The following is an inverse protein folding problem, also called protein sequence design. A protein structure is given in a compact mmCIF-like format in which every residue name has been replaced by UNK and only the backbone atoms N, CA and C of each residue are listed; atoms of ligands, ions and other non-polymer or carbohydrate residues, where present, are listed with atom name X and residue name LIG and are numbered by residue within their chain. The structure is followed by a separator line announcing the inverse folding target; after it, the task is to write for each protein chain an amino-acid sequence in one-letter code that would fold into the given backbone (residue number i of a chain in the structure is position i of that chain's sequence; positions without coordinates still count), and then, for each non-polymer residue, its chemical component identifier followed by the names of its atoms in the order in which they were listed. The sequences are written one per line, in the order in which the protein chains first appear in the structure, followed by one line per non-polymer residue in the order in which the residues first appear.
data_IF_951504410501
#
_entry.id   IF_951504410501
#
_cell.length_a   1.000
_cell.length_b   1.000
_cell.length_c   1.000
_cell.angle_alpha   90.00
_cell.angle_beta   90.00
_cell.angle_gamma   90.00
#
_symmetry.space_group_name_H-M   'P 1'
#
loop_
_entity.id
_entity.type
_entity.pdbx_description
1 polymer ?
#
# COMPACT_ATOMS: atom_id res chain seq x y z
N UNK A 1 9.29 -7.66 10.52
CA UNK A 1 7.96 -7.04 9.78
C UNK A 1 6.90 -6.54 11.21
N UNK A 2 6.97 -5.53 11.32
CA UNK A 2 6.10 -5.05 12.10
C UNK A 2 5.58 -3.24 11.94
N UNK A 3 6.16 -2.80 10.95
CA UNK A 3 5.85 -1.37 10.85
C UNK A 3 5.73 -1.13 9.09
N UNK A 4 4.78 -1.40 8.64
CA UNK A 4 4.21 -1.68 7.13
C UNK A 4 4.03 -0.64 6.44
N UNK A 5 4.37 -0.15 5.42
CA UNK A 5 3.92 0.53 4.12
C UNK A 5 3.24 -0.26 2.51
N UNK A 6 2.01 0.03 2.96
CA UNK A 6 1.51 -0.58 1.02
C UNK A 6 1.37 0.57 0.30
N UNK A 7 2.00 0.99 -0.74
CA UNK A 7 1.82 1.92 -1.54
C UNK A 7 1.59 1.24 -3.10
N UNK A 8 1.32 2.00 -4.30
CA UNK A 8 1.00 2.20 -5.67
C UNK A 8 0.19 2.48 -6.17
N UNK A 9 0.09 1.99 -7.56
CA UNK A 9 -1.02 3.17 -8.18
C UNK A 9 -2.66 2.92 -7.52
N UNK A 10 -3.25 4.02 -7.77
CA UNK A 10 -4.71 3.36 -7.53
C UNK A 10 -5.53 2.62 -8.49
N UNK A 11 -6.20 1.99 -7.84
CA UNK A 11 -6.67 0.29 -8.41
C UNK A 11 -6.10 -0.90 -8.38
N UNK A 12 -4.46 -0.57 -8.13
CA UNK A 12 -3.93 -1.45 -7.88
C UNK A 12 -3.83 -2.78 -7.11
N UNK A 13 -4.92 -2.51 -6.09
CA UNK A 13 -5.36 -3.48 -4.87
C UNK A 13 -4.63 -3.09 -3.90
N UNK A 14 -4.22 -2.21 -3.52
CA UNK A 14 -3.44 -1.73 -1.65
C UNK A 14 -4.25 -2.59 -0.81
N UNK A 15 -5.54 -1.90 -0.91
CA UNK A 15 -6.85 -1.86 0.49
C UNK A 15 -7.05 -3.02 0.36
N UNK A 16 -6.83 -3.92 -0.43
CA UNK A 16 -7.13 -5.60 -0.86
C UNK A 16 -6.30 -6.39 -0.03
N UNK A 17 -4.70 -6.50 -0.18
CA UNK A 17 -3.90 -6.51 -0.38
C UNK A 17 -3.55 -6.29 1.10
N UNK A 18 -3.72 -4.52 1.74
CA UNK A 18 -3.38 -4.58 2.97
C UNK A 18 -4.31 -5.50 3.99
N UNK A 19 -5.52 -5.57 3.59
CA UNK A 19 -6.45 -6.20 4.39
C UNK A 19 -6.07 -7.89 4.52
N UNK A 20 -5.68 -8.53 3.43
CA UNK A 20 -5.26 -9.70 3.77
C UNK A 20 -4.19 -9.98 4.20
N UNK A 21 -2.99 -8.49 4.05
CA UNK A 21 -2.01 -8.95 5.13
C UNK A 21 -2.39 -8.89 6.51
N UNK A 22 -3.29 -7.94 6.95
CA UNK A 22 -4.07 -7.72 8.39
C UNK A 22 -4.43 -9.06 8.70
N UNK A 23 -5.27 -9.52 7.95
CA UNK A 23 -5.81 -11.15 8.74
C UNK A 23 -4.79 -12.21 8.82
N UNK A 24 -4.00 -12.03 8.11
CA UNK A 24 -2.76 -12.76 8.44
C UNK A 24 -1.73 -12.55 9.63
N UNK A 25 -1.14 -11.14 9.41
CA UNK A 25 -0.35 -11.07 10.68
C UNK A 25 -0.91 -10.12 12.01
N UNK A 26 -2.28 -10.03 11.94
CA UNK A 26 -2.85 -9.76 13.21
C UNK A 26 -2.83 -8.37 13.57
N UNK A 27 -1.74 -7.20 12.36
CA UNK A 27 -1.14 -6.41 12.75
C UNK A 27 -2.11 -4.71 12.79
N UNK A 28 -2.46 -3.78 12.90
CA UNK A 28 -3.95 -2.89 13.00
C UNK A 28 -3.12 -2.02 11.87
N UNK A 29 -4.35 -1.90 10.63
CA UNK A 29 -4.28 -1.14 9.61
C UNK A 29 -4.94 -0.05 9.43
N UNK A 30 -4.07 1.22 9.65
CA UNK A 30 -5.05 2.17 9.40
C UNK A 30 -4.55 2.54 7.65
N UNK A 31 -5.73 2.73 6.96
CA UNK A 31 -5.91 3.59 5.81
C UNK A 31 -5.51 5.30 5.75
N UNK A 32 -4.85 5.82 4.71
CA UNK A 32 -4.74 6.91 4.77
C UNK A 32 -5.74 7.93 4.50
N UNK A 33 -6.75 7.28 3.44
CA UNK A 33 -8.09 8.21 2.41
C UNK A 33 -8.90 7.82 3.93
N UNK A 34 -9.28 7.00 5.02
CA UNK A 34 -9.95 7.15 5.93
C UNK A 34 -9.63 8.27 6.83
N UNK A 35 -8.28 8.60 7.29
CA UNK A 35 -7.81 9.39 8.06
C UNK A 35 -8.09 11.12 7.11
N UNK A 36 -7.79 11.07 6.18
CA UNK A 36 -7.63 12.13 5.14
C UNK A 36 -9.51 12.82 4.87
N UNK A 37 -10.41 11.87 4.66
CA UNK A 37 -11.72 12.11 3.93
C UNK A 37 -12.69 11.75 5.40
N UNK A 38 -13.32 12.93 4.83
CA UNK A 38 -14.30 12.55 5.86
C UNK A 38 -16.05 11.60 5.51
N UNK A 39 -16.80 11.67 6.17
CA UNK A 39 -18.42 11.07 5.34
C UNK A 39 -18.60 12.03 4.64
N UNK A 40 -18.78 13.31 4.53
CA UNK A 40 -19.32 14.59 4.07
C UNK A 40 -18.76 14.80 2.51
N UNK A 41 -17.60 13.82 2.24
CA UNK A 41 -16.41 14.06 1.56
C UNK A 41 -15.78 14.98 1.76
N UNK A 42 -15.49 15.92 3.27
CA UNK A 42 -14.94 16.84 3.22
C UNK A 42 -13.22 16.32 3.48
N UNK A 43 -12.44 17.33 3.65
CA UNK A 43 -10.91 16.68 3.79
C UNK A 43 -10.59 17.64 5.63
N UNK A 44 -9.92 16.94 5.91
CA UNK A 44 -9.08 17.06 7.71
C UNK A 44 -7.97 18.35 7.02
N UNK A 45 -7.72 19.48 7.86
CA UNK A 45 -6.66 20.11 7.54
C UNK A 45 -5.19 19.31 7.54
N UNK A 46 -4.22 20.03 6.73
CA UNK A 46 -3.04 18.99 6.82
C UNK A 46 -2.49 18.99 8.14
N UNK A 47 -2.16 19.99 8.90
CA UNK A 47 -2.35 19.59 10.34
C UNK A 47 -2.52 18.25 10.99
N UNK A 48 -3.84 18.39 10.88
CA UNK A 48 -4.62 17.31 11.77
C UNK A 48 -4.09 15.95 11.58
N UNK A 49 -3.89 15.83 9.54
CA UNK A 49 -3.60 14.58 9.09
C UNK A 49 -2.57 14.12 9.28
N UNK A 50 -1.27 15.33 9.58
CA UNK A 50 -0.03 15.28 10.07
C UNK A 50 0.16 14.53 11.84
N UNK A 51 -0.69 15.15 12.41
CA UNK A 51 -1.30 14.86 14.14
C UNK A 51 -1.09 13.06 14.04
N UNK A 52 -2.42 12.98 13.36
CA UNK A 52 -2.83 11.86 13.25
C UNK A 52 -2.19 10.64 13.08
N UNK A 53 -1.44 11.03 11.65
CA UNK A 53 -0.25 9.85 11.05
C UNK A 53 1.07 9.63 12.16
N UNK A 54 1.35 10.83 12.64
CA UNK A 54 3.02 10.50 13.91
C UNK A 54 1.85 10.19 14.87
N UNK A 55 1.43 9.88 15.35
CA UNK A 55 0.37 9.36 16.76
C UNK A 55 0.43 7.48 15.64
N UNK A 56 0.34 7.47 14.65
CA UNK A 56 0.24 6.25 14.24
C UNK A 56 1.89 5.35 14.07
N UNK A 57 2.50 6.37 13.59
CA UNK A 57 4.31 6.01 13.37
C UNK A 57 4.54 5.72 14.25
N UNK A 58 4.51 6.37 15.92
CA UNK A 58 4.37 6.36 17.09
C UNK A 58 4.51 5.03 18.09
N UNK A 59 2.95 4.50 17.36
CA UNK A 59 2.90 2.61 17.62
C UNK A 59 4.13 1.72 17.09
N UNK A 60 4.35 0.26 18.15
CA UNK A 60 5.14 -0.38 18.13
C UNK A 60 5.12 -1.01 16.63
N UNK A 61 3.67 -0.81 16.33
CA UNK A 61 3.45 -1.91 14.56
C UNK A 61 2.24 -1.41 14.06
N UNK A 62 1.95 -1.57 13.07
CA UNK A 62 0.93 -1.15 12.45
C UNK A 62 1.13 -1.25 10.74
N UNK A 63 0.22 -1.44 10.00
CA UNK A 63 0.24 -1.22 8.19
C UNK A 63 -0.59 -0.19 8.04
N UNK A 64 0.03 0.46 7.10
CA UNK A 64 -0.24 2.07 6.88
C UNK A 64 -0.31 1.65 5.21
N UNK A 65 -1.96 1.86 4.44
CA UNK A 65 -2.55 2.10 3.08
C UNK A 65 -1.80 2.91 2.78
N UNK A 66 -1.82 3.26 1.62
CA UNK A 66 -2.15 4.79 0.71
C UNK A 66 -0.71 5.73 -0.01
N UNK A 67 -0.97 6.02 -0.64
CA UNK A 67 0.33 6.58 -1.00
C UNK A 67 0.78 8.06 -0.79
N UNK A 68 -0.17 9.24 -0.16
CA UNK A 68 0.38 10.49 0.17
C UNK A 68 1.80 10.46 -0.10
N UNK A 69 2.11 11.41 -0.91
CA UNK A 69 3.61 11.64 -1.83
C UNK A 69 4.09 12.30 -0.89
N UNK A 70 3.54 13.52 -0.16
CA UNK A 70 4.05 14.37 0.79
C UNK A 70 4.57 14.23 2.09
N UNK A 71 3.86 12.88 2.25
CA UNK A 71 4.20 11.87 3.91
C UNK A 71 4.93 11.03 3.52
N UNK A 72 5.17 10.49 2.20
CA UNK A 72 5.98 9.31 1.75
C UNK A 72 7.75 9.20 2.80
N UNK A 73 8.48 9.91 2.87
CA UNK A 73 9.47 9.93 3.06
C UNK A 73 9.65 9.80 4.59
N UNK A 74 8.78 10.62 5.35
CA UNK A 74 8.24 10.64 6.62
C UNK A 74 8.20 9.21 7.15
N UNK A 75 7.30 8.35 6.39
CA UNK A 75 6.82 6.67 6.67
C UNK A 75 7.64 6.27 6.37
N UNK A 76 8.85 6.52 5.28
CA UNK A 76 9.59 5.61 4.95
C UNK A 76 10.98 5.60 6.41
N UNK A 77 10.92 6.84 7.00
CA UNK A 77 11.70 6.81 8.39
C UNK A 77 11.39 5.67 9.23
N UNK A 78 10.13 5.62 9.60
CA UNK A 78 9.79 4.24 10.65
C UNK A 78 9.59 3.09 10.32
N UNK A 79 9.03 2.95 8.94
CA UNK A 79 8.47 1.21 8.47
C UNK A 79 9.96 0.93 8.18
N UNK A 80 9.76 -0.82 8.47
CA UNK A 80 10.84 -1.91 8.18
C UNK A 80 10.56 -2.72 7.05
N UNK A 81 8.96 -2.41 6.65
CA UNK A 81 8.81 -3.38 5.40
C UNK A 81 7.83 -2.55 4.41
N UNK A 82 8.20 -2.26 3.04
CA UNK A 82 7.69 -1.82 1.71
C UNK A 82 6.71 -2.62 0.62
N UNK A 83 5.77 -2.62 0.50
CA UNK A 83 5.18 -2.96 -0.08
C UNK A 83 4.46 -2.35 -1.60
N UNK A 84 5.41 -1.74 -2.84
CA UNK A 84 5.31 -1.44 -4.30
C UNK A 84 4.37 -2.45 -4.65
N UNK A 85 2.76 -1.86 -5.35
CA UNK A 85 2.36 -2.49 -6.20
C UNK A 85 2.33 -1.68 -7.36
N UNK A 86 3.36 -2.06 -8.59
CA UNK A 86 3.40 -1.38 -9.33
C UNK A 86 2.93 -1.73 -10.49
N UNK A 87 1.45 -2.27 -10.84
CA UNK A 87 1.09 -2.83 -11.72
C UNK A 87 0.73 -2.19 -13.56
N UNK A 88 0.62 -2.87 -14.31
CA UNK A 88 0.61 -2.28 -15.48
C UNK A 88 -0.71 -1.35 -15.42
N UNK A 89 -0.95 -0.60 -16.49
CA UNK A 89 -1.84 0.73 -16.17
C UNK A 89 -3.17 0.06 -16.70
N UNK A 90 -3.91 -0.77 -17.41
CA UNK A 90 -4.58 -1.38 -17.90
C UNK A 90 -5.22 -1.84 -16.42
N UNK A 91 -4.29 -3.33 -15.56
CA UNK A 91 -4.55 -3.65 -14.48
C UNK A 91 -5.10 -2.44 -13.78
N UNK A 92 -4.31 -1.59 -13.28
CA UNK A 92 -4.99 -0.51 -12.14
C UNK A 92 -6.25 0.24 -12.91
N UNK A 93 -6.59 0.87 -14.13
CA UNK A 93 -8.28 1.48 -14.49
C UNK A 93 -9.25 0.07 -14.82
N UNK A 94 -8.81 -1.17 -14.24
CA UNK A 94 -9.94 -2.31 -14.47
C UNK A 94 -10.13 -2.19 -13.42
N UNK A 95 -9.03 -2.43 -12.34
CA UNK A 95 -9.66 -2.25 -10.77
C UNK A 95 -9.99 -0.99 -10.07
N UNK A 96 -10.11 -0.08 -10.63
CA UNK A 96 -10.92 1.14 -10.50
C UNK A 96 -12.14 0.83 -10.60
N UNK A 97 -12.31 0.82 -12.08
CA UNK A 97 -14.41 0.30 -12.57
C UNK A 97 -14.65 -1.01 -11.68
N UNK A 98 -14.18 -1.87 -11.34
CA UNK A 98 -14.25 -3.05 -10.17
C UNK A 98 -14.74 -2.55 -8.94
N UNK A 99 -14.63 -1.65 -8.44
CA UNK A 99 -15.37 -0.73 -7.18
C UNK A 99 -16.10 0.25 -7.51
N UNK A 100 -16.50 0.72 -8.34
CA UNK A 100 -17.53 1.47 -8.90
C UNK A 100 -18.72 0.87 -8.41
N UNK A 101 -19.95 1.62 -7.62
CA UNK A 101 -21.14 0.99 -6.97
C UNK A 101 -20.65 0.04 -5.76
N UNK A 102 -19.71 -0.50 -5.18
CA UNK A 102 -19.36 -1.07 -3.87
C UNK A 102 -18.71 -0.11 -2.95
N UNK A 103 -19.03 -0.24 -2.03
CA UNK A 103 -18.90 -0.37 -0.84
C UNK A 103 -16.97 -0.94 -0.12
N UNK A 104 -16.51 0.44 0.73
CA UNK A 104 -15.07 0.13 0.72
C UNK A 104 -14.92 0.41 2.19
N UNK A 105 -13.82 -0.37 2.38
CA UNK A 105 -13.14 -0.01 4.10
C UNK A 105 -12.21 1.41 4.78
N UNK A 106 -11.83 1.54 2.89
CA UNK A 106 -10.78 2.68 3.19
C UNK A 106 -10.74 4.00 2.72
N UNK A 107 -12.39 4.00 2.27
CA UNK A 107 -12.93 5.40 2.20
C UNK A 107 -14.91 5.37 2.94
N UNK A 108 -14.90 6.35 3.19
CA UNK A 108 -16.75 6.18 4.09
C UNK A 108 -17.80 6.84 3.27
N UNK A 109 -17.52 6.51 1.62
CA UNK A 109 -18.39 6.54 0.75
C UNK A 109 -18.29 5.55 -0.54
N UNK A 110 -19.65 5.62 -1.23
CA UNK A 110 -19.55 4.72 -2.16
C UNK A 110 -19.07 5.70 -3.62
N UNK A 111 -18.32 5.15 -4.06
CA UNK A 111 -17.69 5.67 -5.76
C UNK A 111 -18.80 5.03 -6.85
N UNK A 112 -19.83 6.23 -7.44
CA UNK A 112 -20.95 6.06 -8.25
C UNK A 112 -20.40 5.68 -9.58
N UNK A 113 -19.29 6.54 -9.98
CA UNK A 113 -19.15 7.14 -11.15
C UNK A 113 -17.26 7.15 -11.27
N UNK A 114 -16.52 6.68 -12.31
CA UNK A 114 -15.58 7.18 -12.29
C UNK A 114 -14.91 8.29 -12.73
N UNK A 115 -14.35 9.49 -12.27
CA UNK A 115 -13.69 10.50 -12.15
C UNK A 115 -13.09 10.52 -13.54
N UNK A 116 -13.10 12.05 -14.42
CA UNK A 116 -12.50 11.64 -15.67
C UNK A 116 -10.68 12.33 -15.07
N UNK A 117 -10.66 13.38 -14.40
CA UNK A 117 -9.43 13.99 -13.46
C UNK A 117 -9.19 12.92 -12.86
N UNK A 118 -9.55 12.01 -12.38
CA UNK A 118 -9.20 10.76 -11.38
C UNK A 118 -8.59 9.77 -12.38
N UNK A 119 -9.34 8.95 -13.39
CA UNK A 119 -8.51 8.67 -14.77
C UNK A 119 -7.12 9.09 -14.98
N UNK A 120 -7.12 10.30 -15.34
CA UNK A 120 -6.39 10.98 -15.60
C UNK A 120 -4.89 11.16 -14.56
N UNK A 121 -5.69 11.38 -13.57
CA UNK A 121 -4.11 10.60 -12.05
C UNK A 121 -3.77 9.68 -12.69
N UNK A 122 -4.36 8.49 -12.93
CA UNK A 122 -4.07 6.97 -12.75
C UNK A 122 -3.18 7.07 -13.91
N UNK A 123 -3.84 7.04 -15.33
CA UNK A 123 -2.77 7.31 -16.80
C UNK A 123 -1.53 8.10 -16.40
N UNK A 124 -1.16 8.99 -15.67
CA UNK A 124 0.32 9.87 -15.30
C UNK A 124 0.79 9.49 -14.18
N UNK A 125 0.42 8.62 -13.09
CA UNK A 125 0.76 8.04 -12.65
C UNK A 125 2.39 7.35 -12.63
N UNK A 126 2.48 6.42 -13.59
CA UNK A 126 4.16 6.04 -13.84
C UNK A 126 4.92 6.89 -13.97
N UNK A 127 4.58 8.25 -14.89
CA UNK A 127 5.41 9.53 -14.94
C UNK A 127 5.37 10.38 -13.98
N UNK A 128 4.58 10.45 -13.45
CA UNK A 128 4.61 11.49 -12.32
C UNK A 128 4.66 11.35 -11.25
N UNK A 129 4.40 10.48 -10.29
CA UNK A 129 4.66 9.53 -9.37
C UNK A 129 5.81 8.31 -8.49
N UNK A 130 5.47 7.62 -9.56
CA UNK A 130 6.72 6.35 -9.87
C UNK A 130 8.13 6.67 -9.50
N UNK A 131 8.27 7.48 -10.66
CA UNK A 131 10.38 8.04 -10.77
C UNK A 131 10.61 8.18 -9.20
N UNK A 132 9.37 9.26 -8.54
CA UNK A 132 9.88 9.69 -7.04
C UNK A 132 9.66 8.52 -6.04
N UNK A 133 8.90 8.00 -6.33
CA UNK A 133 9.10 6.36 -5.30
C UNK A 133 9.87 5.53 -5.17
N UNK A 134 10.33 5.35 -6.52
CA UNK A 134 11.43 4.90 -6.77
C UNK A 134 12.67 5.08 -6.37
N UNK A 135 13.24 6.01 -6.50
CA UNK A 135 14.00 7.46 -5.42
C UNK A 135 14.30 7.63 -4.21
N UNK A 136 12.67 7.44 -3.94
CA UNK A 136 12.63 7.30 -2.30
C UNK A 136 12.92 6.14 -1.84
N UNK A 137 12.41 4.85 -2.35
CA UNK A 137 12.63 3.27 -1.92
C UNK A 137 14.36 3.38 -2.11
N UNK A 138 14.97 3.68 -3.34
CA UNK A 138 16.46 3.04 -3.29
C UNK A 138 17.11 4.17 -2.16
N UNK A 139 16.69 5.30 -1.73
CA UNK A 139 17.03 6.03 -0.97
C UNK A 139 17.06 5.70 0.65
N UNK A 140 16.47 4.85 0.80
CA UNK A 140 15.54 4.23 2.15
C UNK A 140 15.54 2.77 2.18
N UNK A 141 16.44 1.94 1.11
CA UNK A 141 16.42 0.54 0.91
C UNK A 141 17.45 0.06 2.40
N UNK A 142 18.08 0.45 2.89
CA UNK A 142 19.08 0.29 3.96
C UNK A 142 18.06 -0.42 5.65
N UNK A 143 18.67 -1.16 5.70
CA UNK A 143 17.66 -2.02 7.00
C UNK A 143 16.32 -2.09 6.58
N UNK A 144 15.81 -1.95 5.33
CA UNK A 144 14.45 -2.40 5.40
C UNK A 144 14.33 -3.68 4.36
N UNK A 145 13.22 -4.28 4.07
CA UNK A 145 12.66 -5.23 3.31
C UNK A 145 12.13 -4.86 2.26
N UNK A 146 11.58 -4.49 1.16
CA UNK A 146 11.27 -3.46 -0.18
C UNK A 146 10.83 -4.91 -1.06
N UNK A 147 9.65 -4.72 -1.13
CA UNK A 147 8.81 -5.82 -1.96
C UNK A 147 8.52 -5.12 -3.06
N UNK A 148 8.50 -5.37 -4.56
CA UNK A 148 7.82 -4.66 -5.52
C UNK A 148 6.87 -5.92 -6.37
N UNK A 149 5.76 -5.40 -6.96
CA UNK A 149 4.99 -6.72 -7.15
C UNK A 149 4.76 -5.48 -8.79
N UNK A 150 5.13 -6.18 -9.70
CA UNK A 150 4.70 -5.97 -11.02
C UNK A 150 3.44 -6.75 -11.62
N UNK A 151 3.23 -7.89 -10.99
CA UNK A 151 2.00 -8.77 -11.49
C UNK A 151 0.63 -9.01 -10.13
N UNK A 152 -0.45 -9.20 -10.38
CA UNK A 152 -1.07 -9.29 -9.19
C UNK A 152 -0.81 -10.45 -8.59
N UNK A 153 -0.73 -11.57 -9.29
CA UNK A 153 -0.17 -13.13 -9.07
C UNK A 153 0.65 -13.19 -8.28
N UNK A 154 1.88 -12.49 -8.47
CA UNK A 154 3.17 -12.69 -7.40
C UNK A 154 2.98 -11.92 -6.34
N UNK A 155 2.42 -11.04 -6.07
CA UNK A 155 1.28 -10.30 -4.79
C UNK A 155 0.67 -11.54 -4.12
N UNK A 156 -0.15 -12.27 -4.47
CA UNK A 156 -1.41 -12.82 -4.38
C UNK A 156 -0.62 -14.15 -3.85
N UNK A 157 0.17 -14.66 -4.70
CA UNK A 157 0.90 -15.70 -4.04
C UNK A 157 2.02 -15.25 -3.12
N UNK A 158 2.82 -14.62 -2.74
CA UNK A 158 3.14 -13.51 -1.74
C UNK A 158 2.87 -13.97 -0.27
N UNK A 159 1.72 -13.75 -0.28
CA UNK A 159 0.36 -13.48 0.55
C UNK A 159 -0.02 -15.09 1.01
N UNK A 160 -0.45 -15.98 -0.04
CA UNK A 160 -0.30 -17.58 0.11
C UNK A 160 0.63 -18.16 0.42
N UNK A 161 1.68 -17.68 0.49
CA UNK A 161 2.75 -18.47 0.94
C UNK A 161 3.01 -17.82 2.71
N UNK A 162 2.46 -16.95 3.12
CA UNK A 162 2.84 -16.59 4.19
C UNK A 162 2.21 -17.48 5.43
N UNK A 163 1.21 -18.02 4.98
CA UNK A 163 0.07 -18.92 5.64
C UNK A 163 1.12 -20.30 6.16
N UNK A 164 1.88 -20.49 4.86
CA UNK A 164 3.07 -21.81 5.38
C UNK A 164 3.77 -21.48 6.25
N UNK A 165 4.47 -20.35 6.25
CA UNK A 165 5.36 -19.81 7.90
C UNK A 165 5.23 -19.87 9.04
N UNK A 166 4.17 -20.06 9.43
CA UNK A 166 3.28 -19.80 10.58
C UNK A 166 3.03 -21.23 11.06
N UNK A 167 3.24 -22.36 10.64
CA UNK A 167 2.85 -23.93 10.92
C UNK A 167 4.07 -24.50 11.26
N UNK A 168 4.34 -24.82 12.57
CA UNK A 168 5.88 -26.08 13.00
C UNK A 168 6.02 -26.66 12.21
N UNK A 169 5.56 -27.13 11.10
CA UNK A 169 5.39 -28.43 10.27
C UNK A 169 6.25 -28.20 8.77
N UNK A 170 6.43 -27.37 8.71
CA UNK A 170 7.47 -27.15 7.43
C UNK A 170 8.86 -26.65 7.86
N UNK A 171 9.65 -27.18 8.39
CA UNK A 171 11.56 -27.15 8.42
C UNK A 171 11.35 -27.92 7.18
N UNK A 172 11.53 -27.18 5.59
CA UNK A 172 13.05 -27.62 5.05
C UNK A 172 12.43 -26.77 3.63
N UNK A 173 12.96 -25.64 3.10
CA UNK A 173 13.52 -24.94 2.16
C UNK A 173 13.40 -23.55 2.39
N UNK A 174 15.29 -23.17 3.05
CA UNK A 174 15.33 -21.60 2.97
C UNK A 174 14.88 -21.22 1.56
N UNK A 175 14.24 -20.32 1.33
CA UNK A 175 14.25 -19.35 0.22
C UNK A 175 14.63 -17.99 0.50
N UNK A 176 16.48 -17.72 0.49
CA UNK A 176 17.07 -16.79 1.08
C UNK A 176 16.36 -15.36 0.05
N UNK A 177 15.37 -15.00 -0.02
CA UNK A 177 14.79 -13.42 -0.04
C UNK A 177 15.45 -12.38 0.09
N UNK A 178 16.85 -12.10 -0.16
CA UNK A 178 17.33 -10.74 -0.45
C UNK A 178 16.90 -10.24 -2.01
N UNK A 179 16.57 -8.91 -1.25
CA UNK A 179 16.15 -8.13 -2.43
C UNK A 179 16.60 -8.50 -3.70
N UNK A 180 15.85 -9.03 -4.59
CA UNK A 180 15.93 -8.74 -6.66
C UNK A 180 15.52 -7.62 -7.24
N UNK A 181 16.47 -7.24 -7.37
CA UNK A 181 16.43 -6.39 -8.92
C UNK A 181 16.30 -7.10 -9.96
N UNK A 182 14.76 -6.82 -10.43
CA UNK A 182 14.46 -7.86 -11.89
C UNK A 182 14.78 -6.76 -12.81
N UNK A 183 15.85 -6.96 -13.11
CA UNK A 183 16.01 -6.27 -14.66
C UNK A 183 14.99 -6.53 -15.56
#
# INVERSE_FOLDING_TARGET
MKRIIIIGSPGAGKSTFSRNLRDRTGLPLYHLDNIWHQPDRTTISREEFDEKLLAILAKESWIIDGNYSRTLELRLKYCDTVFLLDYPLEVCLAGVNDRIGKEREDIPWIEYEFDEEFRQFIVEFPENRLPNIYRLLHRYEQGREIHIFRLRKDADEYLRLWNCQVTPTCLVNKCNHKVRWIT
#
